data_IF_099086969613
#
_entry.id   IF_099086969613
#
_cell.length_a   1.000
_cell.length_b   1.000
_cell.length_c   1.000
_cell.angle_alpha   90.00
_cell.angle_beta   90.00
_cell.angle_gamma   90.00
#
_symmetry.space_group_name_H-M   'P 1'
#
loop_
_entity.id
_entity.type
_entity.pdbx_description
1 polymer ?
#
# COMPACT_ATOMS: atom_id res chain seq x y z
N UNK A 1 11.46 -12.49 -12.76
CA UNK A 1 11.16 -11.47 -10.66
C UNK A 1 11.03 -10.15 -11.33
N UNK A 2 11.85 -9.62 -11.90
CA UNK A 2 11.63 -7.89 -12.47
C UNK A 2 10.65 -7.63 -12.89
N UNK A 3 9.65 -8.41 -13.53
CA UNK A 3 8.53 -8.47 -14.56
C UNK A 3 7.02 -8.04 -13.63
N UNK A 4 7.28 -8.85 -12.23
CA UNK A 4 6.34 -8.78 -11.05
C UNK A 4 6.28 -7.24 -10.42
N UNK A 5 8.00 -6.64 -10.41
CA UNK A 5 7.57 -5.20 -10.04
C UNK A 5 7.22 -4.24 -11.11
N UNK A 6 7.31 -4.98 -11.98
CA UNK A 6 7.39 -3.32 -13.18
C UNK A 6 5.18 -3.55 -13.04
N UNK A 7 4.75 -4.81 -13.04
CA UNK A 7 3.45 -4.71 -13.08
C UNK A 7 2.29 -4.22 -12.00
N UNK A 8 3.56 -3.82 -10.92
CA UNK A 8 2.97 -3.52 -9.47
C UNK A 8 3.19 -1.58 -9.17
N UNK A 9 4.00 -1.72 -10.55
CA UNK A 9 4.19 0.16 -10.28
C UNK A 9 2.93 0.35 -11.37
N UNK A 10 1.64 -0.09 -11.67
CA UNK A 10 0.84 0.13 -12.13
C UNK A 10 0.32 1.01 -10.72
N UNK A 11 0.09 2.55 -11.28
CA UNK A 11 -0.86 3.43 -10.40
C UNK A 11 -2.62 3.07 -10.34
N UNK A 12 -2.82 1.50 -10.65
CA UNK A 12 -4.31 1.41 -10.81
C UNK A 12 -5.29 1.90 -9.00
N UNK A 13 -5.73 2.94 -9.08
CA UNK A 13 -6.92 3.74 -8.72
C UNK A 13 -8.03 2.28 -8.26
N UNK A 14 -7.97 1.39 -8.84
CA UNK A 14 -8.63 0.14 -8.25
C UNK A 14 -7.95 -0.58 -7.20
N UNK A 15 -7.03 -0.76 -7.14
CA UNK A 15 -6.34 -0.98 -5.81
C UNK A 15 -6.09 -0.19 -4.65
N UNK A 16 -6.32 1.12 -5.13
CA UNK A 16 -6.83 2.23 -4.02
C UNK A 16 -8.40 2.04 -3.65
N UNK A 17 -8.87 1.71 -4.35
CA UNK A 17 -10.46 1.53 -3.99
C UNK A 17 -11.03 0.22 -3.24
N UNK A 18 -9.88 -1.15 -3.51
CA UNK A 18 -10.45 -2.38 -3.04
C UNK A 18 -9.72 -1.79 -1.36
N UNK A 19 -8.58 -0.75 -1.20
CA UNK A 19 -8.22 -0.79 0.07
C UNK A 19 -8.71 0.51 0.79
N UNK A 20 -9.88 0.57 0.39
CA UNK A 20 -11.19 1.55 1.17
C UNK A 20 -12.47 1.66 1.53
N UNK A 21 -13.10 0.13 -0.09
CA UNK A 21 -14.53 -0.34 0.63
C UNK A 21 -14.58 -0.99 1.55
N UNK A 22 -12.81 -1.67 2.07
CA UNK A 22 -13.21 -2.61 3.43
C UNK A 22 -12.33 -2.27 4.98
N UNK A 23 -11.71 -1.02 4.71
CA UNK A 23 -10.85 -1.04 6.43
C UNK A 23 -12.10 -0.34 7.25
N UNK A 24 -12.91 -0.05 6.66
CA UNK A 24 -14.13 0.74 8.20
C UNK A 24 -14.21 -0.54 9.69
N UNK A 25 -13.47 -2.00 9.53
CA UNK A 25 -13.40 -2.87 10.65
C UNK A 25 -12.21 -3.63 10.34
N UNK A 26 -11.29 -3.20 9.30
CA UNK A 26 -10.02 -3.67 9.33
C UNK A 26 -8.68 -3.35 9.70
N UNK A 27 -7.42 -3.87 9.45
CA UNK A 27 -6.18 -3.17 9.28
C UNK A 27 -5.82 -3.15 8.01
N UNK A 28 -5.48 -2.32 8.12
CA UNK A 28 -4.60 -1.65 6.90
C UNK A 28 -2.97 -1.02 7.00
N UNK A 29 -2.03 -1.96 6.38
CA UNK A 29 -0.08 -1.76 6.51
C UNK A 29 0.32 -1.21 5.97
N UNK A 30 1.06 -0.14 5.98
CA UNK A 30 2.25 0.47 5.08
C UNK A 30 3.73 0.17 4.86
N UNK A 31 4.17 -0.33 4.50
CA UNK A 31 5.72 -0.21 4.51
C UNK A 31 6.48 0.14 3.42
N UNK A 32 8.01 0.10 3.57
CA UNK A 32 8.85 0.87 3.28
C UNK A 32 10.01 0.13 2.41
N UNK A 33 10.31 -1.45 3.41
CA UNK A 33 11.50 -2.20 3.15
C UNK A 33 11.03 -3.52 3.28
N UNK A 34 12.63 -4.17 3.27
CA UNK A 34 12.63 -5.60 3.84
C UNK A 34 11.61 -6.04 5.07
N UNK A 35 11.76 -5.48 6.06
CA UNK A 35 11.64 -5.96 7.30
C UNK A 35 9.37 -5.80 7.64
N UNK A 36 9.35 -5.24 6.45
CA UNK A 36 7.28 -5.05 6.94
C UNK A 36 7.21 -6.47 5.47
N UNK A 37 7.80 -7.25 5.02
CA UNK A 37 7.33 -8.15 4.17
C UNK A 37 6.38 -9.21 4.89
N UNK A 38 6.72 -9.41 6.22
CA UNK A 38 5.60 -10.38 7.12
C UNK A 38 4.26 -9.85 6.72
N UNK A 39 4.48 -8.33 7.19
CA UNK A 39 2.87 -7.74 6.84
C UNK A 39 2.57 -7.52 5.81
N UNK A 40 2.99 -7.57 4.72
CA UNK A 40 2.89 -7.44 3.42
C UNK A 40 1.49 -9.49 3.10
N UNK A 41 2.21 -9.97 3.79
CA UNK A 41 1.61 -11.14 3.51
C UNK A 41 0.48 -11.85 4.45
N UNK A 42 0.56 -11.15 5.64
CA UNK A 42 0.14 -11.49 6.77
C UNK A 42 -2.13 -10.16 6.40
N UNK A 43 -1.59 -8.95 6.16
CA UNK A 43 -2.80 -8.47 5.62
C UNK A 43 -3.25 -8.52 4.60
N UNK A 44 -4.82 -7.95 4.51
CA UNK A 44 -5.09 -8.07 3.13
C UNK A 44 -5.16 -6.54 2.57
N UNK A 45 -4.77 -5.57 3.53
CA UNK A 45 -5.12 -4.18 3.04
C UNK A 45 -3.28 -3.75 3.15
N UNK A 46 -2.81 -4.03 2.09
CA UNK A 46 -1.32 -3.39 2.21
C UNK A 46 -0.78 -2.60 1.27
N UNK A 47 0.18 -1.20 1.44
CA UNK A 47 0.44 -0.59 0.80
C UNK A 47 2.19 -0.28 0.77
N UNK A 48 2.69 0.02 0.04
CA UNK A 48 4.54 -0.06 0.38
C UNK A 48 4.34 1.34 -0.11
N UNK A 49 5.31 1.94 0.65
CA UNK A 49 5.45 3.48 0.13
C UNK A 49 6.57 3.32 -1.20
N UNK A 50 7.04 4.69 -1.63
CA UNK A 50 7.53 4.41 -3.62
C UNK A 50 8.92 3.75 -2.98
N UNK A 51 9.61 4.45 -2.00
CA UNK A 51 10.58 4.32 -1.35
C UNK A 51 10.97 2.11 -1.71
N UNK A 52 10.12 1.70 -1.59
CA UNK A 52 10.02 0.04 -1.09
C UNK A 52 10.37 -0.40 -2.66
N UNK A 53 10.79 0.43 -3.82
CA UNK A 53 10.51 -0.26 -4.84
C UNK A 53 12.11 -0.42 -5.47
N UNK A 54 13.11 -0.01 -4.46
CA UNK A 54 14.26 -0.56 -4.24
C UNK A 54 14.56 -1.80 -3.90
N UNK A 55 13.99 -2.31 -2.89
CA UNK A 55 14.02 -3.53 -1.75
C UNK A 55 12.68 -4.60 -2.66
N UNK A 56 12.16 -4.40 -3.90
CA UNK A 56 11.38 -5.19 -4.63
C UNK A 56 11.58 -6.76 -4.75
N UNK A 57 12.78 -6.57 -5.33
CA UNK A 57 13.39 -7.82 -6.29
C UNK A 57 14.02 -8.41 -4.46
N UNK A 58 14.06 -8.40 -3.38
CA UNK A 58 14.50 -8.83 -2.53
C UNK A 58 13.16 -9.00 -1.24
N UNK A 59 11.97 -8.58 -1.61
CA UNK A 59 10.37 -8.70 -1.23
C UNK A 59 10.08 -10.07 -1.01
N UNK A 60 9.91 -10.98 -0.04
CA UNK A 60 9.08 -12.53 -0.41
C UNK A 60 7.73 -12.47 -0.57
N UNK A 61 7.05 -11.36 0.00
CA UNK A 61 6.03 -11.22 -0.16
C UNK A 61 5.86 -9.75 -0.49
N UNK A 62 5.00 -9.38 -1.40
CA UNK A 62 4.88 -7.56 -2.08
C UNK A 62 3.46 -7.42 -1.27
N UNK A 63 3.64 -5.52 -1.35
CA UNK A 63 2.61 -4.86 -1.16
C UNK A 63 1.64 -5.12 -2.28
N UNK A 64 0.08 -4.67 -2.02
CA UNK A 64 -0.71 -4.64 -2.31
C UNK A 64 -1.16 -3.45 -3.53
N UNK A 65 -0.24 -2.65 -3.33
CA UNK A 65 -0.88 -1.13 -3.70
C UNK A 65 1.17 -0.33 -3.58
N UNK A 66 1.63 0.08 -4.57
CA UNK A 66 2.71 1.14 -4.21
C UNK A 66 2.32 2.84 -4.11
N UNK A 67 2.77 3.66 -3.01
CA UNK A 67 1.94 4.98 -3.29
C UNK A 67 3.11 5.80 -4.20
N UNK A 68 2.43 6.85 -5.02
CA UNK A 68 3.41 7.46 -5.87
C UNK A 68 4.91 8.37 -4.63
N UNK A 69 4.22 8.70 -3.72
CA UNK A 69 5.35 9.48 -2.35
C UNK A 69 6.21 8.59 -1.90
N UNK A 70 7.45 8.88 -1.93
CA UNK A 70 8.21 8.09 -0.87
C UNK A 70 8.16 8.87 0.85
N UNK A 71 8.55 7.70 1.83
CA UNK A 71 8.52 7.55 2.72
C UNK A 71 7.56 8.41 3.30
N UNK A 72 7.18 9.54 4.12
CA UNK A 72 6.20 9.87 4.68
C UNK A 72 5.04 10.69 3.94
N UNK A 73 5.52 11.43 2.44
CA UNK A 73 4.72 11.79 2.01
C UNK A 73 3.81 10.39 1.23
N UNK A 74 3.92 9.42 0.83
CA UNK A 74 3.04 8.12 0.72
C UNK A 74 2.64 7.75 1.31
N UNK A 75 2.93 7.93 2.92
CA UNK A 75 2.43 7.50 4.35
C UNK A 75 0.92 8.26 3.95
N UNK A 76 1.26 9.51 3.94
CA UNK A 76 0.16 10.34 3.98
C UNK A 76 -0.79 10.53 2.65
N UNK A 77 -0.36 10.23 1.92
CA UNK A 77 -1.49 9.53 0.48
C UNK A 77 -2.23 8.19 0.78
N UNK A 78 -1.65 6.83 1.49
CA UNK A 78 -1.97 5.78 1.66
C UNK A 78 -3.29 6.84 2.59
N UNK A 79 -3.45 7.18 3.75
CA UNK A 79 -3.71 7.47 4.91
C UNK A 79 -5.33 8.09 4.49
N UNK A 80 -5.10 9.08 3.11
CA UNK A 80 -6.09 10.09 2.76
C UNK A 80 -6.59 9.09 1.61
N UNK A 81 -6.05 7.92 0.92
CA UNK A 81 -6.89 6.96 0.60
C UNK A 81 -7.68 6.44 1.38
N UNK A 82 -7.33 5.82 2.52
CA UNK A 82 -8.47 5.24 3.93
C UNK A 82 -9.51 6.25 3.78
N UNK A 83 -9.34 7.36 4.73
CA UNK A 83 -10.12 8.16 5.02
C UNK A 83 -10.94 8.57 3.99
N UNK A 84 -10.86 9.00 2.47
CA UNK A 84 -11.63 9.35 1.59
C UNK A 84 -13.29 8.06 1.52
N UNK A 85 -12.85 6.99 2.02
CA UNK A 85 -13.69 6.17 1.55
C UNK A 85 -14.55 5.93 3.20
N UNK A 86 -14.34 6.42 4.16
CA UNK A 86 -15.59 6.91 5.40
C UNK A 86 -15.88 8.70 5.07
N UNK A 87 -16.64 8.53 4.80
CA UNK A 87 -17.18 9.82 4.16
C UNK A 87 -17.82 10.44 5.59
N UNK A 88 -18.31 9.59 6.38
CA UNK A 88 -19.19 10.41 7.38
C UNK A 88 -18.25 10.45 8.60
N UNK A 89 -17.10 10.26 8.95
CA UNK A 89 -16.08 10.96 9.77
C UNK A 89 -15.21 11.84 9.43
N UNK A 90 -15.33 12.48 8.73
CA UNK A 90 -15.33 14.18 8.15
C UNK A 90 -15.71 14.74 9.21
N UNK A 91 -14.88 15.09 10.44
CA UNK A 91 -15.68 16.30 11.17
C UNK A 91 -16.16 17.85 11.03
#
# INVERSE_FOLDING_TARGET
MIRAAEKMIETDTRACACLGNFVRRGTACSGDSTNDAPMFSYFTHTAGVSTVVEYLPQLPALPRWITQGPGGSGFVEFADAILRTDPDNRG
#
